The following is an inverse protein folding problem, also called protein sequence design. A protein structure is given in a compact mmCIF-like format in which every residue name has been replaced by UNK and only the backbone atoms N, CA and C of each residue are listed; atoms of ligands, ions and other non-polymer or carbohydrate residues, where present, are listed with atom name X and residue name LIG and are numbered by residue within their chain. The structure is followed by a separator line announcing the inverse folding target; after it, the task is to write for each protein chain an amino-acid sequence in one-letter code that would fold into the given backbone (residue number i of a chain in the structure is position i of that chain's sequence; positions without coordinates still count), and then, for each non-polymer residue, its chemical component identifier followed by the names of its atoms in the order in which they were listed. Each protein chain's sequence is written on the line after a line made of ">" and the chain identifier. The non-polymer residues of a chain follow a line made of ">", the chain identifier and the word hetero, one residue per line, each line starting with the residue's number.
data_IF_904663737818
#
_entry.id   IF_904663737818
#
_cell.length_a   1.000
_cell.length_b   1.000
_cell.length_c   1.000
_cell.angle_alpha   90.00
_cell.angle_beta   90.00
_cell.angle_gamma   90.00
#
_symmetry.space_group_name_H-M   'P 1'
#
loop_
_entity.id
_entity.type
_entity.pdbx_description
1 polymer ?
#
# COMPACT_ATOMS: atom_id res chain seq x y z
N UNK A 1 -39.38 -3.23 49.47
CA UNK A 1 -38.82 -4.17 48.84
C UNK A 1 -38.45 -3.29 46.98
N UNK A 2 -38.01 -3.89 46.53
CA UNK A 2 -37.13 -3.46 45.94
C UNK A 2 -37.00 -3.05 44.43
N UNK A 3 -35.92 -2.24 43.59
CA UNK A 3 -35.44 -2.58 42.22
C UNK A 3 -35.93 -0.95 41.44
N UNK A 4 -35.15 -0.27 41.47
CA UNK A 4 -34.83 0.59 40.59
C UNK A 4 -33.60 0.12 39.70
N UNK A 5 -33.86 -0.84 38.40
CA UNK A 5 -32.71 -1.46 37.77
C UNK A 5 -31.72 -0.11 37.09
N UNK A 6 -30.44 -0.14 37.17
CA UNK A 6 -29.69 1.71 36.40
C UNK A 6 -29.83 0.66 34.60
N UNK A 7 -30.12 1.66 33.93
CA UNK A 7 -30.31 1.77 32.19
C UNK A 7 -28.87 1.53 32.25
N UNK A 8 -28.81 0.51 31.25
CA UNK A 8 -27.33 -0.11 31.00
C UNK A 8 -26.76 0.45 29.50
N UNK A 9 -26.64 1.90 29.33
CA UNK A 9 -26.23 2.23 28.02
C UNK A 9 -24.95 2.57 27.91
N UNK A 10 -24.16 1.57 27.11
CA UNK A 10 -22.85 1.15 26.88
C UNK A 10 -22.27 0.29 25.59
N UNK A 11 -23.42 0.50 24.39
CA UNK A 11 -22.69 -0.22 23.44
C UNK A 11 -22.46 1.11 22.10
N UNK A 12 -22.93 2.41 22.67
CA UNK A 12 -22.35 3.71 20.93
C UNK A 12 -20.99 3.64 20.87
N UNK A 13 -19.94 3.89 22.36
CA UNK A 13 -18.26 3.66 21.67
C UNK A 13 -17.55 3.16 21.28
N UNK A 14 -17.86 1.61 22.05
CA UNK A 14 -17.47 0.73 21.00
C UNK A 14 -17.36 0.61 19.57
N UNK A 15 -18.67 0.62 19.57
CA UNK A 15 -19.25 0.21 17.57
C UNK A 15 -17.83 1.51 16.76
N UNK A 16 -18.36 2.56 17.49
CA UNK A 16 -17.64 3.90 16.99
C UNK A 16 -15.85 3.29 16.62
N UNK A 17 -15.36 3.34 18.06
CA UNK A 17 -13.72 3.10 17.80
C UNK A 17 -13.34 1.75 16.94
N UNK A 18 -14.24 0.76 17.05
CA UNK A 18 -14.09 -0.31 16.02
C UNK A 18 -13.87 -0.02 14.47
N UNK A 19 -15.45 1.21 14.16
CA UNK A 19 -15.04 1.75 12.53
C UNK A 19 -14.03 2.61 12.63
N UNK A 20 -13.35 3.21 13.78
CA UNK A 20 -12.54 4.40 13.23
C UNK A 20 -11.22 3.53 12.91
N UNK A 21 -10.86 2.22 13.79
CA UNK A 21 -9.61 1.65 13.83
C UNK A 21 -9.69 1.00 12.08
N UNK A 22 -10.39 0.65 12.23
CA UNK A 22 -10.71 -0.16 10.60
C UNK A 22 -10.97 0.63 8.95
N UNK A 23 -11.27 2.11 9.21
CA UNK A 23 -11.17 3.52 8.52
C UNK A 23 -9.50 3.64 8.62
N UNK A 24 -9.11 3.93 9.37
CA UNK A 24 -7.63 4.13 9.57
C UNK A 24 -6.92 2.85 9.03
N UNK A 25 -6.96 1.51 8.74
CA UNK A 25 -6.23 0.66 8.69
C UNK A 25 -6.41 0.76 6.99
N UNK A 26 -7.97 0.64 6.45
CA UNK A 26 -8.54 1.06 4.88
C UNK A 26 -7.70 1.98 4.84
N UNK A 27 -7.89 3.25 5.25
CA UNK A 27 -7.10 4.70 4.66
C UNK A 27 -5.27 4.54 4.74
N UNK A 28 -4.87 4.10 4.89
CA UNK A 28 -3.58 3.43 5.30
C UNK A 28 -3.24 2.21 3.79
N UNK A 29 -4.05 1.57 3.99
CA UNK A 29 -4.10 0.32 2.62
C UNK A 29 -4.45 1.26 1.09
N UNK A 30 -5.14 2.13 1.25
CA UNK A 30 -5.29 2.92 0.17
C UNK A 30 -3.92 3.56 -0.55
N UNK A 31 -3.36 4.21 1.22
CA UNK A 31 -1.98 5.13 0.54
C UNK A 31 -1.14 3.52 -0.43
N UNK A 32 -1.18 3.08 1.01
CA UNK A 32 -0.26 1.88 0.18
C UNK A 32 -0.28 1.80 -1.33
N UNK A 33 -1.40 1.32 -1.48
CA UNK A 33 -2.58 1.29 -3.49
C UNK A 33 -1.30 2.62 -3.95
N UNK A 34 -1.78 3.44 -3.51
CA UNK A 34 -1.45 4.96 -4.94
C UNK A 34 -0.13 5.17 -4.34
N UNK A 35 0.91 4.83 -3.95
CA UNK A 35 2.55 4.26 -3.75
C UNK A 35 3.15 3.68 -4.63
N UNK A 36 2.31 2.09 -4.86
CA UNK A 36 2.51 1.30 -5.24
C UNK A 36 2.46 1.63 -6.83
N UNK A 37 1.03 2.67 -7.83
CA UNK A 37 0.71 2.79 -8.86
C UNK A 37 1.70 3.60 -9.01
N UNK A 38 1.97 4.74 -8.27
CA UNK A 38 3.04 5.85 -8.49
C UNK A 38 4.57 5.36 -8.78
N UNK A 39 5.22 4.53 -8.21
CA UNK A 39 6.18 3.36 -8.48
C UNK A 39 6.41 2.85 -9.58
N UNK A 40 5.21 2.22 -10.22
CA UNK A 40 5.06 1.47 -11.35
C UNK A 40 5.13 2.37 -12.73
N UNK A 41 4.37 3.64 -12.47
CA UNK A 41 4.32 4.87 -13.48
C UNK A 41 5.42 5.15 -13.38
N UNK A 42 5.94 5.52 -12.38
CA UNK A 42 7.15 5.82 -12.56
C UNK A 42 8.35 5.58 -13.23
N UNK A 43 8.45 3.73 -12.82
CA UNK A 43 9.11 3.09 -13.79
C UNK A 43 8.95 2.71 -15.05
N UNK A 44 7.42 2.60 -15.61
CA UNK A 44 7.59 2.60 -16.93
C UNK A 44 7.74 4.12 -17.97
N UNK A 45 7.34 5.12 -17.04
CA UNK A 45 8.38 6.63 -17.90
C UNK A 45 9.34 6.19 -18.56
N UNK A 46 10.08 6.13 -17.17
CA UNK A 46 11.62 6.15 -17.48
C UNK A 46 12.22 5.03 -18.48
N UNK A 47 11.27 4.03 -18.59
CA UNK A 47 11.49 3.10 -19.08
C UNK A 47 11.77 2.93 -20.71
N UNK A 48 10.76 4.20 -21.17
CA UNK A 48 10.38 4.54 -22.66
C UNK A 48 11.24 5.95 -22.89
N UNK A 49 11.35 6.12 -21.94
CA UNK A 49 11.94 8.03 -23.03
C UNK A 49 13.65 7.87 -22.70
N UNK A 50 14.45 7.04 -22.73
CA UNK A 50 15.95 6.64 -22.99
C UNK A 50 16.40 7.12 -24.93
N UNK A 51 15.29 7.59 -25.22
CA UNK A 51 16.02 8.34 -26.34
C UNK A 51 15.23 9.22 -26.81
N UNK A 52 15.83 10.80 -26.85
CA UNK A 52 16.21 11.89 -27.32
C UNK A 52 15.22 12.92 -26.43
N UNK A 53 15.83 13.76 -25.70
CA UNK A 53 15.87 14.95 -25.61
C UNK A 53 15.30 15.77 -23.98
N UNK A 54 16.13 17.17 -24.17
CA UNK A 54 16.60 17.36 -22.83
C UNK A 54 15.86 18.25 -21.97
N UNK A 55 14.04 18.64 -22.28
CA UNK A 55 13.71 19.50 -21.83
C UNK A 55 12.08 19.10 -20.79
N UNK A 56 12.46 17.65 -20.55
CA UNK A 56 11.59 16.92 -19.90
C UNK A 56 11.76 17.30 -18.50
N UNK A 57 12.87 17.49 -17.72
CA UNK A 57 13.89 17.47 -16.76
C UNK A 57 12.73 18.22 -15.54
N UNK A 58 11.94 19.34 -16.28
CA UNK A 58 11.05 20.28 -14.89
C UNK A 58 10.02 19.28 -14.32
N UNK A 59 9.34 18.80 -15.47
CA UNK A 59 8.29 18.37 -15.01
C UNK A 59 8.50 16.74 -13.67
N UNK A 60 9.45 16.34 -14.14
CA UNK A 60 9.83 14.89 -13.38
C UNK A 60 10.26 14.63 -11.80
N UNK A 61 10.29 16.02 -11.58
CA UNK A 61 10.63 16.58 -9.89
C UNK A 61 9.71 16.58 -9.37
N UNK A 62 8.70 16.95 -9.62
CA UNK A 62 7.66 17.13 -8.41
C UNK A 62 6.74 15.74 -8.09
N UNK A 63 7.03 14.60 -8.77
CA UNK A 63 6.40 13.09 -8.87
C UNK A 63 7.12 12.29 -8.15
N UNK A 64 8.14 12.30 -7.78
CA UNK A 64 9.04 11.03 -6.97
C UNK A 64 8.10 10.89 -5.70
N UNK A 65 7.97 9.13 -6.39
CA UNK A 65 7.67 8.35 -5.57
C UNK A 65 7.89 8.20 -3.89
N UNK A 66 7.50 7.98 -2.59
CA UNK A 66 8.46 7.79 -1.88
C UNK A 66 9.27 6.76 -1.68
N UNK A 67 10.05 7.61 -1.03
CA UNK A 67 11.54 6.46 -0.49
C UNK A 67 10.92 4.96 -0.31
N UNK A 68 11.62 4.07 -0.24
CA UNK A 68 12.00 3.06 0.39
C UNK A 68 11.50 2.52 1.47
N UNK A 69 12.19 3.66 2.12
CA UNK A 69 12.23 3.64 3.75
C UNK A 69 10.69 4.25 4.09
N UNK A 70 10.25 5.37 3.63
CA UNK A 70 8.90 5.76 3.89
C UNK A 70 7.76 4.14 3.86
N UNK A 71 7.81 4.09 2.31
CA UNK A 71 6.78 2.78 2.00
C UNK A 71 6.61 2.01 2.95
N UNK A 72 8.30 1.47 3.57
CA UNK A 72 8.21 0.85 4.26
C UNK A 72 7.63 0.40 6.22
N UNK A 73 8.14 2.32 6.11
CA UNK A 73 7.21 2.83 7.22
C UNK A 73 5.82 2.85 7.29
N UNK A 74 5.14 2.80 6.22
CA UNK A 74 3.55 2.95 6.06
C UNK A 74 3.76 1.59 6.21
N UNK A 75 3.52 0.54 5.98
CA UNK A 75 3.37 -1.47 5.63
C UNK A 75 3.69 -1.30 7.17
N UNK A 76 4.65 -0.91 7.82
CA UNK A 76 4.66 -1.14 9.35
C UNK A 76 3.86 -0.73 10.08
N UNK A 77 3.17 0.71 9.92
CA UNK A 77 1.70 1.90 10.63
C UNK A 77 0.90 0.32 9.88
N UNK A 78 0.82 -0.08 9.08
CA UNK A 78 -0.57 -0.46 8.59
C UNK A 78 -0.47 -2.64 9.37
N UNK A 79 0.47 -3.04 9.67
CA UNK A 79 0.54 -4.13 9.89
C UNK A 79 0.18 -3.83 11.49
N UNK A 80 0.71 -2.88 12.16
CA UNK A 80 0.41 -2.99 13.49
C UNK A 80 -1.02 -2.35 13.97
N UNK A 81 -1.34 -1.47 13.27
CA UNK A 81 -2.73 -1.44 13.04
C UNK A 81 -3.96 -2.73 13.15
N UNK A 82 -3.63 -3.74 12.05
CA UNK A 82 -4.10 -4.82 12.25
C UNK A 82 -3.87 -5.85 12.97
N UNK A 83 -2.74 -5.82 14.00
CA UNK A 83 -2.61 -6.77 15.11
C UNK A 83 -3.07 -5.69 16.45
N UNK A 84 -3.16 -4.65 16.16
CA UNK A 84 -3.89 -4.06 17.42
C UNK A 84 -5.57 -4.19 17.27
N UNK A 85 -6.18 -4.49 16.08
CA UNK A 85 -7.23 -3.93 15.72
C UNK A 85 -7.93 -5.65 16.38
N UNK A 86 -7.12 -6.44 16.03
CA UNK A 86 -7.33 -8.05 16.64
C UNK A 86 -6.97 -8.26 18.14
N UNK A 87 -6.28 -7.89 18.49
CA UNK A 87 -5.89 -8.11 19.94
C UNK A 87 -6.97 -7.48 21.05
N UNK A 88 -7.48 -6.09 20.38
CA UNK A 88 -8.64 -5.35 21.01
C UNK A 88 -9.77 -5.76 20.80
N UNK A 89 -9.95 -6.06 20.05
CA UNK A 89 -11.81 -6.41 19.48
C UNK A 89 -12.19 -7.41 19.59
N UNK A 90 -13.46 -8.18 19.58
CA UNK A 90 -13.72 -9.63 19.72
C UNK A 90 -14.57 -9.81 18.14
N UNK A 91 -14.68 -11.00 17.59
CA UNK A 91 -15.15 -11.36 16.76
C UNK A 91 -16.72 -10.49 16.43
N UNK A 92 -17.58 -11.01 17.63
CA UNK A 92 -18.90 -10.43 17.45
C UNK A 92 -18.61 -8.47 17.38
N UNK A 93 -17.94 -8.20 18.11
CA UNK A 93 -17.55 -6.56 18.20
C UNK A 93 -17.11 -6.45 16.27
N UNK A 94 -16.12 -6.96 15.85
CA UNK A 94 -15.49 -6.71 14.10
C UNK A 94 -16.81 -7.21 12.79
N UNK A 95 -17.88 -8.38 13.80
CA UNK A 95 -18.92 -8.46 12.81
C UNK A 95 -19.91 -7.09 12.62
N UNK A 96 -19.50 -6.36 13.77
CA UNK A 96 -20.82 -4.99 13.43
C UNK A 96 -20.33 -4.32 12.56
N UNK A 97 -18.80 -4.58 11.85
CA UNK A 97 -18.79 -3.38 10.78
C UNK A 97 -18.17 -4.37 9.37
N UNK A 98 -18.92 -5.36 8.99
CA UNK A 98 -18.60 -6.26 7.90
C UNK A 98 -18.31 -5.69 6.81
N UNK A 99 -19.13 -4.43 6.18
CA UNK A 99 -18.79 -3.72 4.86
C UNK A 99 -17.09 -3.16 4.94
N UNK A 100 -16.55 -3.10 6.22
CA UNK A 100 -15.53 -2.23 6.39
C UNK A 100 -13.96 -3.16 6.08
N UNK A 101 -14.64 -4.63 7.10
CA UNK A 101 -13.48 -5.68 6.91
C UNK A 101 -13.76 -6.35 5.60
N UNK A 102 -14.79 -5.85 4.73
CA UNK A 102 -14.82 -6.86 3.43
C UNK A 102 -14.16 -5.56 1.91
N UNK A 103 -13.98 -4.42 2.78
CA UNK A 103 -12.84 -3.20 2.04
C UNK A 103 -11.27 -3.49 2.11
N UNK A 104 -11.47 -3.95 3.83
CA UNK A 104 -9.98 -4.08 4.08
C UNK A 104 -9.16 -5.27 3.41
N UNK A 105 -10.43 -6.77 3.30
CA UNK A 105 -10.00 -7.59 2.84
C UNK A 105 -9.56 -7.18 1.15
N UNK A 106 -10.63 -7.03 0.50
CA UNK A 106 -10.57 -6.36 -1.15
C UNK A 106 -9.25 -5.67 -1.48
N UNK A 107 -8.59 -4.50 -0.46
CA UNK A 107 -7.87 -3.82 -0.48
C UNK A 107 -6.42 -5.16 -0.27
N UNK A 108 -6.58 -5.97 0.39
CA UNK A 108 -5.35 -6.94 0.29
C UNK A 108 -5.23 -7.84 -1.14
N UNK A 109 -6.40 -7.92 -1.19
CA UNK A 109 -6.03 -8.69 -2.43
C UNK A 109 -5.54 -7.62 -3.87
N UNK A 110 -6.00 -6.70 -3.83
CA UNK A 110 -5.39 -5.87 -4.66
C UNK A 110 -4.01 -4.98 -4.42
N UNK A 111 -3.57 -4.85 -3.30
CA UNK A 111 -1.92 -4.56 -2.78
C UNK A 111 -1.07 -6.10 -3.34
N UNK A 112 -1.98 -7.05 -3.04
CA UNK A 112 -1.33 -8.70 -3.81
C UNK A 112 -0.83 -8.41 -5.29
N UNK A 113 -1.69 -8.04 -6.12
CA UNK A 113 -1.82 -8.09 -7.36
C UNK A 113 -0.62 -6.72 -7.91
N UNK A 114 -0.72 -5.87 -7.15
CA UNK A 114 -0.31 -4.57 -7.32
C UNK A 114 1.12 -4.95 -6.83
N UNK A 115 1.53 -5.68 -5.95
CA UNK A 115 2.96 -6.20 -5.57
C UNK A 115 3.36 -7.07 -6.35
N UNK A 116 3.03 -7.58 -6.98
CA UNK A 116 3.24 -9.15 -7.70
C UNK A 116 3.87 -8.06 -9.47
N UNK A 117 2.77 -7.51 -9.80
CA UNK A 117 3.04 -6.66 -11.02
C UNK A 117 4.36 -5.80 -10.63
N UNK A 118 4.54 -4.66 -9.68
CA UNK A 118 5.77 -4.18 -9.33
C UNK A 118 7.09 -4.85 -9.57
N UNK A 119 7.22 -6.72 -8.95
CA UNK A 119 7.65 -7.01 -8.96
C UNK A 119 8.64 -7.48 -10.05
N UNK A 120 7.32 -7.85 -10.69
CA UNK A 120 7.98 -8.61 -12.66
C UNK A 120 8.49 -7.46 -13.25
N UNK A 121 7.79 -6.24 -12.92
CA UNK A 121 8.68 -5.26 -13.81
C UNK A 121 9.55 -4.77 -13.07
N UNK A 122 10.00 -4.93 -11.87
CA UNK A 122 11.74 -4.68 -11.79
C UNK A 122 12.48 -6.14 -12.37
N UNK A 123 12.01 -7.24 -12.14
CA UNK A 123 12.56 -8.36 -12.49
C UNK A 123 12.88 -7.88 -14.08
N UNK A 124 11.45 -7.61 -15.24
CA UNK A 124 12.37 -7.54 -16.50
C UNK A 124 13.12 -6.33 -16.54
N UNK A 125 13.38 -5.21 -15.85
CA UNK A 125 14.38 -4.25 -16.10
C UNK A 125 15.69 -4.84 -15.50
N UNK A 126 16.06 -5.81 -14.13
CA UNK A 126 17.20 -5.92 -14.21
C UNK A 126 17.55 -6.96 -15.44
N UNK A 127 16.71 -7.30 -16.16
CA UNK A 127 16.85 -8.54 -17.05
C UNK A 127 17.38 -7.54 -18.47
N UNK A 128 16.80 -6.88 -18.55
CA UNK A 128 17.22 -5.76 -19.74
C UNK A 128 18.81 -4.94 -19.47
N UNK A 129 18.82 -4.85 -18.24
CA UNK A 129 20.22 -4.04 -17.53
C UNK A 129 21.17 -5.17 -18.16
N UNK A 130 20.78 -6.50 -17.16
CA UNK A 130 22.02 -7.63 -17.92
C UNK A 130 22.11 -7.43 -19.10
N UNK A 131 21.44 -7.95 -20.08
CA UNK A 131 21.32 -8.06 -21.63
C UNK A 131 22.08 -6.81 -21.76
N UNK A 132 21.78 -5.64 -21.79
CA UNK A 132 22.32 -4.11 -22.46
C UNK A 132 23.84 -4.43 -21.72
N UNK A 133 24.59 -4.46 -20.41
CA UNK A 133 25.75 -5.04 -20.31
C UNK A 133 26.64 -5.86 -20.58
N UNK A 134 25.72 -7.01 -21.16
CA UNK A 134 26.36 -7.99 -21.94
C UNK A 134 27.04 -7.58 -23.49
N UNK A 135 26.22 -6.99 -24.10
CA UNK A 135 26.53 -6.10 -25.27
C UNK A 135 27.52 -4.67 -25.36
N UNK A 136 27.84 -3.83 -24.15
CA UNK A 136 28.38 -3.18 -24.50
C UNK A 136 29.66 -3.51 -24.02
N UNK A 137 29.84 -4.78 -23.46
CA UNK A 137 30.69 -5.49 -22.77
C UNK A 137 31.20 -5.85 -24.29
N UNK A 138 31.15 -6.90 -24.77
CA UNK A 138 31.11 -7.48 -26.05
C UNK A 138 31.72 -5.91 -27.65
N UNK A 139 31.14 -5.31 -27.38
CA UNK A 139 31.53 -3.81 -28.24
C UNK A 139 32.78 -3.16 -27.87
N UNK A 140 33.37 -2.96 -26.88
CA UNK A 140 34.25 -2.65 -25.80
C UNK A 140 35.39 -3.39 -26.67
N UNK A 141 35.31 -4.91 -26.86
CA UNK A 141 36.31 -5.56 -27.17
C UNK A 141 37.16 -5.75 -28.58
N UNK A 142 35.86 -5.22 -29.47
CA UNK A 142 36.71 -4.39 -31.08
C UNK A 142 36.49 -3.05 -31.03
#
# INVERSE_FOLDING_TARGET
>A
MPSTTPNNTMPNNMSTEVRNSLEAINKVSRQLLSQLDSQIDYTNVYSDNRLDNDDTSKTIMEQRPVTDEQLRGIVSKRMFLIEQLFTLYTQEQLSSQLPLINEMVSLDEQLIVKSQQHKQLLASRMLKIKQSKKVTKLYKGY
#
